data_IF_778948756523
#
_entry.id   IF_778948756523
#
_cell.length_a   1.000
_cell.length_b   1.000
_cell.length_c   1.000
_cell.angle_alpha   90.00
_cell.angle_beta   90.00
_cell.angle_gamma   90.00
#
_symmetry.space_group_name_H-M   'P 1'
#
loop_
_entity.id
_entity.type
_entity.pdbx_description
1 polymer ?
#
# COMPACT_ATOMS: atom_id res chain seq x y z
N UNK A 1 -14.77 12.88 34.45
CA UNK A 1 -13.43 14.05 34.13
C UNK A 1 -12.88 13.37 32.61
N UNK A 2 -12.77 14.29 31.53
CA UNK A 2 -12.55 14.28 30.79
C UNK A 2 -10.71 14.85 30.57
N UNK A 3 -9.84 14.22 29.97
CA UNK A 3 -8.42 14.41 29.50
C UNK A 3 -8.37 14.49 27.89
N UNK A 4 -8.78 15.98 27.46
CA UNK A 4 -8.17 15.96 26.23
C UNK A 4 -6.67 16.69 26.38
N UNK A 5 -5.98 15.39 25.49
CA UNK A 5 -4.35 15.40 25.26
C UNK A 5 -3.87 15.82 23.74
N UNK A 6 -3.06 16.99 23.57
CA UNK A 6 -2.35 16.97 22.31
C UNK A 6 -1.23 16.50 21.63
N UNK A 7 -0.70 16.76 20.43
CA UNK A 7 0.80 16.05 20.52
C UNK A 7 0.72 14.62 19.57
N UNK A 8 0.04 14.03 19.93
CA UNK A 8 0.07 12.65 19.26
C UNK A 8 -1.05 12.86 18.04
N UNK A 9 -0.67 12.27 16.58
CA UNK A 9 -1.50 12.64 15.49
C UNK A 9 -2.22 11.89 15.18
N UNK A 10 -2.43 10.87 15.87
CA UNK A 10 -3.50 9.48 15.60
C UNK A 10 -4.29 9.68 16.71
N UNK A 11 -5.43 9.06 16.76
CA UNK A 11 -6.51 9.74 17.32
C UNK A 11 -6.52 8.32 18.61
N UNK A 12 -6.98 8.28 19.85
CA UNK A 12 -6.78 7.86 20.77
C UNK A 12 -7.26 7.79 21.50
N UNK A 13 -8.39 6.87 22.08
CA UNK A 13 -9.66 7.67 22.82
C UNK A 13 -9.52 5.66 24.16
N UNK A 14 -9.25 6.13 24.91
CA UNK A 14 -9.64 5.27 26.48
C UNK A 14 -10.78 6.03 27.08
N UNK A 15 -11.55 5.01 27.87
CA UNK A 15 -13.00 5.35 28.16
C UNK A 15 -12.85 4.60 29.73
N UNK A 16 -12.61 5.05 30.71
CA UNK A 16 -12.55 4.42 32.15
C UNK A 16 -14.12 4.83 32.81
N UNK A 17 -14.54 3.99 33.85
CA UNK A 17 -16.00 4.63 34.77
C UNK A 17 -15.73 6.20 35.15
N UNK A 18 -14.63 6.88 35.85
CA UNK A 18 -14.67 7.72 35.80
C UNK A 18 -14.01 8.94 34.89
N UNK A 19 -13.08 8.57 33.70
CA UNK A 19 -12.34 9.46 33.18
C UNK A 19 -12.33 8.83 31.90
N UNK A 20 -12.42 10.09 30.87
CA UNK A 20 -12.02 9.93 29.32
C UNK A 20 -10.94 10.08 28.89
N UNK A 21 -9.99 9.66 28.33
CA UNK A 21 -8.64 10.24 28.09
C UNK A 21 -8.81 10.24 26.72
N UNK A 22 -8.49 11.35 25.83
CA UNK A 22 -8.19 11.36 24.54
C UNK A 22 -7.50 12.43 23.69
N UNK A 23 -6.75 11.49 22.69
CA UNK A 23 -6.42 12.70 21.66
C UNK A 23 -6.72 12.59 20.38
N UNK A 24 -7.28 13.20 20.30
CA UNK A 24 -8.22 14.33 18.87
C UNK A 24 -7.32 13.44 17.74
N UNK A 25 -5.95 13.66 17.85
CA UNK A 25 -4.82 13.16 16.27
C UNK A 25 -5.36 14.85 15.93
N UNK A 26 -4.76 14.98 14.51
CA UNK A 26 -4.94 15.96 13.77
C UNK A 26 -5.93 15.66 12.71
N UNK A 27 -6.34 17.28 12.25
CA UNK A 27 -7.64 17.49 11.73
C UNK A 27 -7.28 16.82 9.80
N UNK A 28 -5.78 16.94 9.48
CA UNK A 28 -5.65 16.28 8.09
C UNK A 28 -4.23 15.77 8.31
N UNK A 29 -4.60 14.60 7.35
CA UNK A 29 -2.99 13.66 7.51
C UNK A 29 -2.33 14.46 6.62
N UNK A 30 -0.52 14.63 6.82
CA UNK A 30 -0.10 15.84 6.37
C UNK A 30 1.02 15.13 5.32
N UNK A 31 1.11 13.68 5.36
CA UNK A 31 1.68 12.51 4.24
C UNK A 31 1.24 10.83 4.77
N UNK A 32 2.02 9.98 3.96
CA UNK A 32 1.11 8.71 3.61
C UNK A 32 1.59 8.31 4.80
N UNK A 33 2.14 8.26 5.86
CA UNK A 33 2.28 7.86 7.36
C UNK A 33 0.94 8.20 7.94
N UNK A 34 0.12 8.86 7.82
CA UNK A 34 -0.79 9.59 8.29
C UNK A 34 -1.91 9.50 7.81
N UNK A 35 -2.44 7.84 7.67
CA UNK A 35 -3.50 7.78 6.63
C UNK A 35 -4.77 7.04 7.18
N UNK A 36 -5.65 6.88 6.57
CA UNK A 36 -7.20 7.08 7.36
C UNK A 36 -7.62 7.97 7.72
N UNK A 37 -8.72 8.19 8.12
CA UNK A 37 -10.13 9.48 8.50
C UNK A 37 -9.26 10.06 9.59
N UNK A 38 -9.15 11.56 9.01
CA UNK A 38 -8.68 12.40 10.22
C UNK A 38 -9.70 13.73 10.89
N UNK A 39 -9.45 14.27 12.01
CA UNK A 39 -10.42 15.25 11.99
C UNK A 39 -10.38 15.66 13.42
N UNK A 40 -11.33 15.81 14.39
CA UNK A 40 -11.63 15.88 16.03
C UNK A 40 -12.29 15.18 16.42
N UNK A 41 -12.63 15.07 17.61
CA UNK A 41 -13.56 14.44 18.84
C UNK A 41 -14.51 15.62 19.45
N UNK A 42 -16.05 15.78 18.57
CA UNK A 42 -16.92 16.02 19.74
C UNK A 42 -17.92 15.33 20.68
N UNK A 43 -17.38 16.54 22.04
CA UNK A 43 -17.84 15.86 23.10
C UNK A 43 -18.91 16.23 23.65
N UNK A 44 -19.96 15.73 23.97
CA UNK A 44 -21.04 16.28 24.76
C UNK A 44 -21.23 15.85 25.89
N UNK A 45 -21.48 17.19 26.88
CA UNK A 45 -21.13 16.95 28.20
C UNK A 45 -22.75 17.50 28.80
N UNK A 46 -23.57 16.72 30.14
CA UNK A 46 -24.50 17.08 30.42
C UNK A 46 -23.85 17.91 31.78
N UNK A 47 -24.42 18.58 32.34
CA UNK A 47 -24.23 19.37 33.89
C UNK A 47 -22.65 19.03 34.10
N UNK A 48 -22.16 18.17 35.25
CA UNK A 48 -20.83 17.28 35.27
C UNK A 48 -20.07 16.39 35.10
N UNK A 49 -21.13 15.76 33.18
CA UNK A 49 -20.98 14.53 33.11
C UNK A 49 -20.57 14.86 31.57
N UNK A 50 -19.54 13.71 31.08
CA UNK A 50 -19.52 13.24 29.39
C UNK A 50 -20.66 12.64 29.18
N UNK A 51 -21.37 13.00 28.20
CA UNK A 51 -22.64 12.08 27.86
C UNK A 51 -22.71 11.10 26.33
N UNK A 52 -21.23 11.59 25.57
CA UNK A 52 -21.02 11.01 24.70
C UNK A 52 -19.63 11.72 24.17
N UNK A 53 -18.91 10.96 23.68
CA UNK A 53 -17.57 11.23 22.64
C UNK A 53 -17.79 10.83 21.14
N UNK A 54 -17.80 11.10 20.38
CA UNK A 54 -18.11 11.24 18.48
C UNK A 54 -17.15 11.51 18.14
N UNK A 55 -15.94 10.54 17.14
CA UNK A 55 -15.33 11.03 16.00
C UNK A 55 -15.97 11.92 14.85
N UNK A 56 -14.95 13.06 14.38
CA UNK A 56 -15.65 13.84 13.37
C UNK A 56 -14.68 13.62 12.64
N UNK A 57 -15.43 13.51 11.22
CA UNK A 57 -13.61 13.49 10.07
C UNK A 57 -14.23 14.15 9.03
N UNK A 58 -12.88 15.51 9.52
CA UNK A 58 -13.08 16.60 8.58
C UNK A 58 -11.49 16.66 7.79
N UNK A 59 -11.20 15.24 7.07
CA UNK A 59 -9.80 15.74 6.62
C UNK A 59 -10.44 15.84 4.84
N UNK A 60 -9.76 16.75 4.16
CA UNK A 60 -10.51 17.17 2.76
C UNK A 60 -9.87 16.37 1.89
N UNK A 61 -8.36 15.43 2.10
CA UNK A 61 -7.98 14.44 1.74
C UNK A 61 -7.47 13.61 2.28
N UNK A 62 -8.18 12.27 1.92
CA UNK A 62 -7.27 11.07 2.52
C UNK A 62 -5.78 10.10 2.08
N UNK A 63 -5.13 10.26 3.63
CA UNK A 63 -3.74 9.25 2.73
C UNK A 63 -4.61 7.96 2.71
N UNK A 64 -4.12 6.87 1.49
CA UNK A 64 -4.08 5.52 1.32
C UNK A 64 -2.63 5.02 1.28
N UNK A 65 -2.85 3.56 1.69
CA UNK A 65 -1.23 2.80 1.63
C UNK A 65 -2.16 1.84 0.49
N UNK A 66 -2.09 1.04 -0.65
CA UNK A 66 -2.71 0.74 -1.48
C UNK A 66 -1.70 -0.68 -1.39
N UNK A 67 -1.67 -1.88 -0.99
CA UNK A 67 -0.93 -3.11 -1.18
C UNK A 67 -1.58 -3.47 -2.40
N UNK A 68 -1.00 -4.48 -2.97
CA UNK A 68 -1.63 -4.75 -4.43
C UNK A 68 -0.37 -6.27 -4.50
N UNK A 69 -1.20 -7.06 -3.96
CA UNK A 69 -0.15 -8.39 -4.19
C UNK A 69 -0.22 -9.17 -5.72
N UNK A 70 0.58 -8.75 -5.97
CA UNK A 70 0.84 -9.32 -7.94
C UNK A 70 1.39 -10.66 -8.02
N UNK A 71 0.90 -11.57 -6.93
CA UNK A 71 1.66 -13.23 -7.21
C UNK A 71 0.82 -14.23 -8.19
N UNK A 72 -0.46 -13.53 -8.45
CA UNK A 72 -1.28 -13.96 -9.53
C UNK A 72 -0.59 -13.55 -11.33
N UNK A 73 -0.01 -12.51 -10.85
CA UNK A 73 0.36 -11.44 -12.42
C UNK A 73 1.65 -12.73 -12.90
N UNK A 74 1.25 -12.94 -14.43
CA UNK A 74 2.35 -13.65 -15.27
C UNK A 74 3.22 -12.52 -15.97
N UNK A 75 2.06 -11.21 -16.36
CA UNK A 75 2.48 -10.60 -17.04
C UNK A 75 2.83 -9.39 -16.48
N UNK A 76 2.79 -8.03 -17.11
CA UNK A 76 3.20 -6.56 -16.96
C UNK A 76 1.64 -6.20 -16.75
N UNK A 77 1.02 -6.48 -17.76
CA UNK A 77 -0.48 -6.14 -17.95
C UNK A 77 -1.63 -6.78 -17.11
N UNK A 78 -1.51 -7.89 -17.00
CA UNK A 78 -1.73 -8.17 -15.50
C UNK A 78 -1.82 -7.87 -14.26
N UNK A 79 -0.48 -6.91 -13.86
CA UNK A 79 -0.11 -6.72 -12.86
C UNK A 79 -1.03 -5.32 -12.78
N UNK A 80 -0.59 -4.64 -14.06
CA UNK A 80 -1.74 -3.37 -13.98
C UNK A 80 -2.88 -3.31 -13.73
N UNK A 81 -3.17 -4.34 -14.32
CA UNK A 81 -4.93 -4.84 -14.30
C UNK A 81 -5.06 -4.92 -12.71
N UNK A 82 -4.47 -6.04 -11.65
CA UNK A 82 -4.81 -6.27 -10.59
C UNK A 82 -4.56 -4.41 -9.58
N UNK A 83 -3.82 -3.53 -10.17
CA UNK A 83 -3.91 -2.04 -9.48
C UNK A 83 -5.57 -1.75 -9.73
N UNK A 84 -5.43 -1.37 -10.60
CA UNK A 84 -6.56 -1.05 -11.33
C UNK A 84 -7.91 -1.77 -10.50
N UNK A 85 -8.08 -3.00 -10.27
CA UNK A 85 -9.01 -3.49 -9.41
C UNK A 85 -9.17 -3.18 -7.80
N UNK A 86 -7.86 -2.84 -7.43
CA UNK A 86 -7.55 -2.21 -6.19
C UNK A 86 -7.96 -1.00 -5.72
N UNK A 87 -7.72 -0.28 -7.02
CA UNK A 87 -7.84 1.50 -6.77
C UNK A 87 -9.48 1.96 -7.09
N UNK A 88 -10.19 0.55 -7.38
CA UNK A 88 -11.38 0.56 -7.58
C UNK A 88 -12.12 0.00 -6.08
N UNK A 89 -11.70 -0.95 -5.77
CA UNK A 89 -11.68 -1.36 -4.26
C UNK A 89 -11.88 0.01 -3.69
N UNK A 90 -10.71 0.49 -3.48
CA UNK A 90 -10.44 1.74 -2.51
C UNK A 90 -11.58 2.97 -3.08
N UNK A 91 -11.59 3.34 -4.10
CA UNK A 91 -12.25 4.58 -4.52
C UNK A 91 -14.04 4.23 -4.17
N UNK A 92 -14.78 2.57 -3.95
CA UNK A 92 -16.11 2.51 -3.43
C UNK A 92 -15.85 2.45 -1.95
N UNK A 93 -14.65 2.67 -1.35
CA UNK A 93 -14.25 2.18 0.43
C UNK A 93 -14.19 3.98 0.52
N UNK A 94 -14.17 4.59 0.32
CA UNK A 94 -13.99 6.48 0.16
C UNK A 94 -15.69 6.90 0.69
N UNK A 95 -15.73 7.67 1.81
CA UNK A 95 -16.62 8.87 1.39
C UNK A 95 -17.20 9.52 0.25
N UNK A 96 -18.51 9.50 0.04
CA UNK A 96 -18.74 10.29 -1.21
C UNK A 96 -18.19 11.62 -1.54
N UNK A 97 -17.58 11.86 -2.71
CA UNK A 97 -16.96 12.98 -2.90
C UNK A 97 -15.49 13.11 -2.22
N UNK A 98 -15.45 12.21 -1.51
CA UNK A 98 -13.77 12.51 -0.89
C UNK A 98 -12.48 12.06 -1.95
N UNK A 99 -11.69 12.84 -1.50
CA UNK A 99 -10.73 12.33 -2.98
C UNK A 99 -9.64 12.19 -1.66
N UNK A 100 -8.77 10.71 -2.64
CA UNK A 100 -7.29 9.95 -1.63
C UNK A 100 -6.44 10.54 -2.71
N UNK A 101 -4.97 11.06 -1.73
CA UNK A 101 -4.04 10.65 -2.13
C UNK A 101 -3.01 9.14 -2.16
N UNK A 102 -2.98 8.49 -3.07
CA UNK A 102 -2.73 7.04 -3.04
C UNK A 102 -0.96 6.65 -3.22
N UNK A 103 -0.29 6.03 -2.59
CA UNK A 103 0.44 5.02 -2.22
C UNK A 103 0.20 3.66 -3.19
N UNK A 104 0.66 3.25 -4.14
CA UNK A 104 0.38 1.96 -4.94
C UNK A 104 1.62 1.46 -4.19
N UNK A 105 1.79 0.32 -3.77
CA UNK A 105 2.74 -0.65 -3.54
C UNK A 105 2.34 -2.10 -4.03
N UNK A 106 3.15 -2.65 -5.22
CA UNK A 106 3.14 -3.85 -5.36
C UNK A 106 3.74 -5.19 -4.97
N UNK A 107 3.27 -6.06 -4.50
CA UNK A 107 4.10 -6.87 -3.45
C UNK A 107 3.81 -8.76 -4.16
N UNK A 108 5.08 -9.34 -3.33
CA UNK A 108 4.34 -10.62 -3.70
C UNK A 108 5.64 -11.36 -4.47
N UNK A 109 5.91 -12.41 -5.04
CA UNK A 109 6.59 -13.29 -5.58
C UNK A 109 5.76 -13.50 -7.03
N UNK A 110 6.12 -13.26 -8.05
CA UNK A 110 5.59 -13.18 -9.34
C UNK A 110 6.41 -13.20 -10.92
N UNK A 111 6.17 -13.96 -11.53
CA UNK A 111 6.65 -14.48 -13.03
C UNK A 111 7.14 -12.71 -13.54
N UNK A 112 6.01 -11.65 -13.27
CA UNK A 112 6.23 -10.65 -13.90
C UNK A 112 7.67 -9.63 -13.40
N UNK A 113 8.11 -9.86 -12.19
CA UNK A 113 8.65 -9.38 -11.93
C UNK A 113 10.04 -8.69 -12.55
N UNK A 114 10.88 -9.15 -13.35
CA UNK A 114 11.53 -8.07 -14.32
C UNK A 114 11.08 -7.79 -15.12
N UNK A 115 9.76 -8.19 -15.68
CA UNK A 115 9.35 -6.87 -16.48
C UNK A 115 8.40 -5.39 -16.20
N UNK A 116 8.24 -5.52 -14.81
CA UNK A 116 8.12 -4.56 -13.79
C UNK A 116 9.02 -4.04 -12.89
N UNK A 117 10.11 -4.22 -13.08
CA UNK A 117 11.24 -3.94 -12.63
C UNK A 117 12.23 -2.73 -13.98
N UNK A 118 11.99 -3.68 -15.01
CA UNK A 118 12.34 -3.12 -16.39
C UNK A 118 11.86 -1.61 -16.90
N UNK A 119 10.53 -1.70 -16.48
CA UNK A 119 9.35 -0.74 -17.28
C UNK A 119 8.79 -0.15 -15.48
N UNK A 120 9.51 0.37 -14.67
CA UNK A 120 9.41 1.04 -13.99
C UNK A 120 8.01 2.43 -14.19
N UNK A 121 8.75 3.19 -14.92
CA UNK A 121 8.52 4.45 -15.11
C UNK A 121 6.97 4.15 -16.14
N UNK A 122 6.91 3.29 -16.62
CA UNK A 122 5.52 2.67 -17.77
C UNK A 122 4.68 2.40 -17.06
N UNK A 123 5.29 1.56 -15.63
CA UNK A 123 3.92 1.19 -14.45
C UNK A 123 3.57 2.62 -13.49
N UNK A 124 4.43 3.19 -13.67
CA UNK A 124 3.53 4.49 -13.09
C UNK A 124 2.42 4.95 -13.98
N UNK A 125 2.98 5.21 -15.11
CA UNK A 125 2.01 6.16 -15.98
C UNK A 125 0.90 5.25 -16.25
N UNK A 126 0.73 3.97 -16.19
CA UNK A 126 -0.19 3.06 -16.17
C UNK A 126 -1.46 3.24 -15.21
N UNK A 127 -0.71 2.84 -13.74
CA UNK A 127 -1.51 3.54 -12.46
C UNK A 127 -2.14 4.67 -12.53
N UNK A 128 -1.30 5.31 -12.88
CA UNK A 128 -1.48 6.99 -13.17
C UNK A 128 -3.08 6.80 -13.92
N UNK A 129 -3.10 6.34 -15.32
CA UNK A 129 -3.73 6.23 -16.07
C UNK A 129 -5.68 5.61 -15.83
N UNK A 130 -4.96 4.64 -14.89
CA UNK A 130 -6.20 3.71 -14.19
C UNK A 130 -6.79 4.39 -13.55
N UNK A 131 -6.30 5.01 -12.43
CA UNK A 131 -6.62 5.94 -11.62
C UNK A 131 -7.54 7.33 -12.14
N UNK A 132 -7.09 7.65 -13.36
CA UNK A 132 -7.76 8.87 -13.67
C UNK A 132 -8.70 8.13 -14.82
N UNK A 133 -8.96 7.23 -15.10
CA UNK A 133 -10.02 6.53 -16.00
C UNK A 133 -10.77 5.87 -14.81
N UNK A 134 -10.73 5.57 -13.55
CA UNK A 134 -11.94 5.38 -12.35
C UNK A 134 -12.48 6.73 -12.08
N UNK A 135 -11.80 7.77 -11.35
CA UNK A 135 -12.26 9.37 -11.22
C UNK A 135 -10.81 9.88 -10.99
N UNK A 136 -10.67 10.98 -11.63
CA UNK A 136 -9.79 12.25 -11.87
C UNK A 136 -9.87 13.02 -10.80
N UNK A 137 -10.89 13.28 -10.53
CA UNK A 137 -10.94 14.17 -9.01
C UNK A 137 -10.59 13.41 -7.53
N UNK A 138 -11.23 11.95 -7.50
CA UNK A 138 -10.91 11.85 -6.26
C UNK A 138 -9.53 10.76 -5.95
N UNK A 139 -9.15 10.68 -6.79
CA UNK A 139 -7.68 9.24 -7.12
C UNK A 139 -6.47 9.60 -7.66
N UNK A 140 -5.90 10.43 -6.45
CA UNK A 140 -4.21 10.98 -6.99
C UNK A 140 -3.30 9.97 -6.58
N UNK A 141 -2.06 9.58 -7.53
CA UNK A 141 -1.61 8.70 -7.36
C UNK A 141 -0.02 9.33 -6.81
N UNK A 142 0.39 8.97 -5.56
CA UNK A 142 1.71 9.69 -5.14
C UNK A 142 2.60 9.39 -5.51
N UNK A 143 2.54 8.01 -5.30
CA UNK A 143 3.82 6.90 -5.27
C UNK A 143 3.59 5.65 -6.21
N UNK A 144 4.36 5.06 -6.89
CA UNK A 144 3.70 3.54 -6.96
C UNK A 144 5.24 2.93 -6.78
N UNK A 145 5.26 2.03 -5.84
CA UNK A 145 6.67 1.03 -5.26
C UNK A 145 6.63 -0.46 -5.67
N UNK A 146 7.64 -0.79 -5.96
CA UNK A 146 7.64 -2.18 -5.99
C UNK A 146 8.33 -2.92 -5.07
N UNK A 147 7.79 -3.87 -4.46
CA UNK A 147 8.46 -4.57 -3.62
C UNK A 147 7.94 -6.50 -3.78
N UNK A 148 7.78 -6.74 -5.21
CA UNK A 148 7.51 -7.89 -5.42
C UNK A 148 9.05 -8.40 -5.55
N UNK A 149 9.13 -9.64 -5.38
CA UNK A 149 10.25 -10.51 -5.89
C UNK A 149 10.15 -11.39 -7.27
N UNK A 150 11.02 -11.77 -7.47
CA UNK A 150 11.06 -12.96 -8.83
C UNK A 150 10.19 -14.00 -7.86
N UNK A 151 9.41 -15.44 -8.90
CA UNK A 151 9.33 -16.66 -8.15
C UNK A 151 10.44 -17.06 -8.20
N UNK A 152 10.58 -17.79 -7.06
CA UNK A 152 11.51 -18.70 -6.85
C UNK A 152 11.59 -20.02 -7.97
N UNK A 153 12.58 -19.92 -8.88
CA UNK A 153 12.76 -20.83 -9.90
C UNK A 153 12.85 -22.21 -8.93
N UNK A 154 11.91 -23.21 -8.76
CA UNK A 154 12.14 -24.57 -8.44
C UNK A 154 13.80 -25.10 -8.70
N UNK A 155 14.38 -24.98 -7.81
CA UNK A 155 16.19 -25.56 -7.94
C UNK A 155 16.13 -26.92 -9.23
N UNK A 156 16.20 -26.55 -10.33
CA UNK A 156 16.35 -27.32 -10.87
C UNK A 156 17.53 -28.39 -10.01
N UNK A 157 17.08 -29.57 -10.13
CA UNK A 157 17.66 -30.88 -8.99
C UNK A 157 19.38 -30.32 -9.15
N UNK A 158 19.97 -29.94 -7.55
CA UNK A 158 20.90 -29.52 -7.93
C UNK A 158 22.01 -30.75 -8.69
N UNK A 159 21.53 -32.06 -8.82
CA UNK A 159 22.14 -33.59 -9.71
C UNK A 159 22.26 -33.00 -11.26
N UNK A 160 21.16 -32.26 -12.00
CA UNK A 160 21.09 -31.37 -13.19
C UNK A 160 22.51 -30.72 -13.66
N UNK A 161 22.68 -29.33 -12.62
CA UNK A 161 23.46 -28.31 -12.84
C UNK A 161 25.13 -28.99 -12.40
N UNK A 162 24.97 -29.76 -11.87
CA UNK A 162 26.34 -31.10 -11.21
C UNK A 162 27.06 -31.84 -12.56
N UNK A 163 26.05 -32.28 -13.52
CA UNK A 163 26.17 -32.87 -14.78
C UNK A 163 26.69 -31.93 -15.61
N UNK A 164 25.85 -30.37 -15.86
CA UNK A 164 26.14 -29.65 -16.47
C UNK A 164 27.66 -29.05 -16.42
N UNK A 165 27.51 -28.79 -15.35
CA UNK A 165 29.21 -28.11 -14.45
C UNK A 165 30.84 -29.36 -15.11
N UNK A 166 29.75 -30.96 -15.03
CA UNK A 166 31.41 -31.29 -15.47
C UNK A 166 31.52 -31.56 -16.59
N UNK A 167 30.47 -31.70 -17.87
CA UNK A 167 30.37 -31.55 -18.85
C UNK A 167 31.28 -30.00 -19.84
N UNK A 168 30.90 -29.34 -19.22
CA UNK A 168 31.79 -28.00 -19.27
C UNK A 168 33.16 -27.88 -18.72
N UNK A 169 33.44 -28.24 -18.01
CA UNK A 169 34.80 -28.68 -17.26
C UNK A 169 36.04 -29.31 -18.48
N UNK A 170 35.37 -30.82 -18.62
CA UNK A 170 35.72 -31.93 -19.56
C UNK A 170 36.25 -30.73 -21.26
N UNK A 171 35.06 -30.26 -21.46
CA UNK A 171 35.03 -29.30 -22.67
C UNK A 171 36.12 -28.18 -22.76
N UNK A 172 36.07 -27.71 -21.70
CA UNK A 172 37.61 -26.55 -21.02
C UNK A 172 39.08 -27.35 -21.05
N UNK A 173 38.98 -28.09 -20.65
CA UNK A 173 40.19 -29.46 -20.21
C UNK A 173 40.81 -29.67 -21.96
N UNK A 174 39.86 -29.87 -22.62
CA UNK A 174 40.40 -30.22 -24.22
C UNK A 174 40.72 -29.52 -24.95
N UNK A 175 39.57 -28.43 -24.43
CA UNK A 175 40.35 -27.05 -25.51
C UNK A 175 41.74 -26.69 -24.90
N UNK A 176 41.75 -27.03 -24.01
CA UNK A 176 43.65 -26.35 -23.27
C UNK A 176 44.81 -27.34 -23.55
N UNK A 177 44.23 -28.57 -24.41
CA UNK A 177 45.86 -29.29 -25.23
C UNK A 177 45.78 -29.03 -25.89
N UNK A 178 45.09 -28.33 -27.29
CA UNK A 178 45.22 -27.88 -28.69
C UNK A 178 45.86 -26.59 -28.65
#
# INVERSE_FOLDING_TARGET
>A
QYWALGHVHEQQLWAYPDCTIAFPGNLQGRHVRETGARGALLVHADDDRITQVQPLELDVLRWAVLEVSVAEADTFEQAVRLVGQSLQQLLAALPDGHPAAVRGRLQGATAAHAALLARQSQLRQEVIGQAVALDADRLWIEKVQLASSPLERQALDDADWQDTLQELDQLMQVAAQD
#
